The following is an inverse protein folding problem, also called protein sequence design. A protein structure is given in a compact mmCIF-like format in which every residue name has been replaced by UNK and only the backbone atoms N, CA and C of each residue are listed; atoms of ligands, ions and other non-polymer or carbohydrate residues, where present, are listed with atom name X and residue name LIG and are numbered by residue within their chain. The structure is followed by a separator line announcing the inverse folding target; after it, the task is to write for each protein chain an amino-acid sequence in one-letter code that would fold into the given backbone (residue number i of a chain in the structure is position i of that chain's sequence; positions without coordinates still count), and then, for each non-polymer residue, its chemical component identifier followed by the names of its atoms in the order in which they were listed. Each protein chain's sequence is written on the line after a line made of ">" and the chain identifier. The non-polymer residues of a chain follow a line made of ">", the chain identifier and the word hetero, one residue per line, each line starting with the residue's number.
data_IF_841586396474
#
_entry.id   IF_841586396474
#
_cell.length_a   1.000
_cell.length_b   1.000
_cell.length_c   1.000
_cell.angle_alpha   90.00
_cell.angle_beta   90.00
_cell.angle_gamma   90.00
#
_symmetry.space_group_name_H-M   'P 1'
#
loop_
_entity.id
_entity.type
_entity.pdbx_description
1 polymer ?
#
# COMPACT_ATOMS: atom_id res chain seq x y z
N UNK A 1 -35.85 2.93 -64.11
CA UNK A 1 -37.11 2.90 -63.42
C UNK A 1 -36.72 1.39 -62.96
N UNK A 2 -36.27 1.25 -60.97
CA UNK A 2 -35.55 0.13 -60.55
C UNK A 2 -36.63 0.36 -59.67
N UNK A 3 -36.94 -0.87 -58.73
CA UNK A 3 -37.74 -1.20 -57.38
C UNK A 3 -36.67 -2.05 -56.93
N UNK A 4 -36.14 -1.53 -55.71
CA UNK A 4 -36.28 -2.89 -54.71
C UNK A 4 -36.26 -2.21 -53.58
N UNK A 5 -37.49 -2.62 -52.85
CA UNK A 5 -37.10 -2.74 -51.18
C UNK A 5 -36.21 -3.57 -50.07
N UNK A 6 -35.79 -3.50 -48.75
CA UNK A 6 -36.03 -4.11 -47.81
C UNK A 6 -35.72 -3.64 -46.64
N UNK A 7 -36.52 -3.78 -45.15
CA UNK A 7 -35.77 -4.04 -44.13
C UNK A 7 -35.33 -5.17 -43.74
N UNK A 8 -34.65 -5.59 -42.83
CA UNK A 8 -35.26 -5.75 -41.52
C UNK A 8 -34.37 -5.07 -40.23
N UNK A 9 -34.95 -5.31 -39.28
CA UNK A 9 -34.63 -5.02 -37.80
C UNK A 9 -34.14 -5.76 -37.41
N UNK A 10 -33.00 -6.29 -36.93
CA UNK A 10 -32.31 -7.33 -35.77
C UNK A 10 -31.86 -6.93 -34.58
N UNK A 11 -32.55 -6.95 -33.82
CA UNK A 11 -32.71 -7.19 -32.25
C UNK A 11 -31.52 -8.28 -32.07
N UNK A 12 -30.56 -7.95 -31.44
CA UNK A 12 -29.37 -9.32 -30.21
C UNK A 12 -29.42 -8.39 -28.86
N UNK A 13 -30.07 -9.49 -28.52
CA UNK A 13 -29.15 -9.96 -26.86
C UNK A 13 -27.90 -9.61 -26.77
N UNK A 14 -27.14 -9.15 -25.49
CA UNK A 14 -26.08 -9.68 -24.85
C UNK A 14 -26.27 -10.09 -23.54
N UNK A 15 -26.53 -11.04 -23.32
CA UNK A 15 -26.48 -11.26 -21.88
C UNK A 15 -25.33 -10.85 -21.13
N UNK A 16 -26.53 -10.50 -19.71
CA UNK A 16 -25.52 -10.29 -18.28
C UNK A 16 -25.42 -11.24 -18.00
N UNK A 17 -24.02 -12.09 -17.90
CA UNK A 17 -23.70 -12.76 -17.11
C UNK A 17 -22.85 -12.69 -15.79
N UNK A 18 -23.56 -12.86 -14.91
CA UNK A 18 -23.78 -12.45 -13.06
C UNK A 18 -23.01 -13.50 -12.84
N UNK A 19 -21.38 -13.58 -12.59
CA UNK A 19 -20.48 -14.43 -12.14
C UNK A 19 -20.75 -14.34 -10.19
N UNK A 20 -21.86 -15.05 -9.76
CA UNK A 20 -22.11 -15.05 -8.18
C UNK A 20 -20.85 -16.02 -8.20
N UNK A 21 -19.82 -15.63 -6.79
CA UNK A 21 -19.69 -16.05 -5.60
C UNK A 21 -19.96 -17.66 -5.25
N UNK A 22 -19.00 -18.54 -5.29
CA UNK A 22 -19.07 -19.69 -4.86
C UNK A 22 -17.80 -20.27 -4.02
N UNK A 23 -17.95 -19.58 -2.52
CA UNK A 23 -17.28 -20.36 -1.60
C UNK A 23 -17.55 -21.60 -1.56
N UNK A 24 -16.07 -22.24 -1.60
CA UNK A 24 -16.00 -24.04 -1.25
C UNK A 24 -14.90 -24.24 0.03
N UNK A 25 -15.00 -24.35 0.88
CA UNK A 25 -13.72 -24.53 2.14
C UNK A 25 -13.99 -26.04 2.21
N UNK A 26 -13.04 -26.71 1.81
CA UNK A 26 -13.13 -28.17 2.27
C UNK A 26 -11.69 -28.57 3.16
N UNK A 27 -12.34 -28.56 4.53
CA UNK A 27 -11.68 -29.59 5.52
C UNK A 27 -11.83 -30.90 5.24
N UNK A 28 -10.33 -31.93 4.72
CA UNK A 28 -10.60 -32.75 5.34
C UNK A 28 -9.37 -33.38 5.75
N UNK A 29 -9.08 -33.95 7.24
CA UNK A 29 -7.74 -34.19 7.60
C UNK A 29 -7.81 -35.44 7.29
N UNK A 30 -5.97 -35.75 7.23
CA UNK A 30 -5.54 -37.19 7.46
C UNK A 30 -4.43 -37.40 8.31
N UNK A 31 -4.83 -37.70 9.55
CA UNK A 31 -3.99 -38.15 10.20
C UNK A 31 -3.09 -39.79 10.04
N UNK A 32 -1.78 -39.69 9.92
CA UNK A 32 -1.29 -41.41 9.90
C UNK A 32 -0.12 -41.01 10.34
N UNK A 33 -0.04 -42.21 11.56
CA UNK A 33 1.35 -42.53 12.38
C UNK A 33 2.14 -43.45 11.56
N UNK A 34 3.25 -43.65 12.49
CA UNK A 34 4.03 -44.84 12.49
C UNK A 34 5.49 -44.12 11.38
N UNK A 35 6.76 -44.80 11.46
CA UNK A 35 7.43 -45.75 12.67
C UNK A 35 8.79 -45.11 12.67
N UNK A 36 9.60 -44.94 13.96
CA UNK A 36 10.67 -44.76 13.99
C UNK A 36 10.93 -45.83 14.96
N UNK A 37 12.45 -46.00 14.41
CA UNK A 37 13.17 -47.56 14.32
C UNK A 37 14.50 -46.78 15.24
N UNK A 38 14.63 -48.37 16.27
CA UNK A 38 15.52 -47.57 17.72
C UNK A 38 17.37 -48.30 17.20
N UNK A 39 17.76 -47.20 17.64
CA UNK A 39 19.11 -47.73 17.94
C UNK A 39 19.65 -46.32 18.44
N UNK A 40 20.01 -46.62 19.89
CA UNK A 40 20.70 -48.07 20.54
C UNK A 40 22.31 -46.98 21.13
N UNK A 41 22.12 -46.26 21.87
CA UNK A 41 23.45 -45.79 22.73
C UNK A 41 22.97 -45.30 24.31
N UNK A 42 23.69 -46.07 25.79
CA UNK A 42 23.15 -45.44 26.72
C UNK A 42 24.65 -44.55 27.22
N UNK A 43 23.76 -43.54 27.20
CA UNK A 43 24.81 -42.51 28.21
C UNK A 43 24.23 -42.80 29.53
N UNK A 44 24.86 -42.43 30.47
CA UNK A 44 24.68 -42.41 31.85
C UNK A 44 23.72 -41.28 32.00
N UNK A 45 23.46 -41.33 33.43
CA UNK A 45 22.78 -39.86 33.94
C UNK A 45 23.37 -39.25 34.17
N UNK A 46 22.76 -37.89 34.00
CA UNK A 46 23.32 -36.71 34.77
C UNK A 46 22.12 -36.29 35.61
N UNK A 47 22.31 -36.02 36.54
CA UNK A 47 21.38 -35.68 37.88
C UNK A 47 21.68 -34.24 37.43
N UNK A 48 20.22 -33.41 36.54
CA UNK A 48 20.01 -32.61 36.32
C UNK A 48 18.81 -31.94 37.65
N UNK A 49 19.33 -30.99 38.30
CA UNK A 49 18.42 -30.74 39.61
C UNK A 49 17.86 -29.94 39.02
N UNK A 50 16.32 -29.63 38.34
CA UNK A 50 15.94 -29.01 37.49
C UNK A 50 15.22 -28.28 38.91
N UNK A 51 15.18 -27.15 38.57
CA UNK A 51 14.78 -25.48 39.84
C UNK A 51 13.58 -25.60 38.65
N UNK A 52 12.45 -25.24 39.49
CA UNK A 52 11.56 -25.03 38.17
C UNK A 52 11.17 -23.34 38.84
N UNK A 53 12.31 -22.69 38.28
CA UNK A 53 12.34 -21.19 38.64
C UNK A 53 10.97 -20.07 37.47
N UNK A 54 10.16 -19.40 38.21
CA UNK A 54 9.25 -19.16 37.82
C UNK A 54 8.74 -18.55 36.80
N UNK A 55 7.76 -18.65 36.09
CA UNK A 55 7.27 -18.07 34.66
C UNK A 55 7.32 -16.53 35.31
N UNK A 56 8.10 -15.47 35.41
CA UNK A 56 7.76 -14.53 35.56
C UNK A 56 7.13 -13.97 34.21
N UNK A 57 5.85 -13.93 34.80
CA UNK A 57 4.92 -13.10 33.72
C UNK A 57 5.08 -11.27 33.91
N UNK A 58 6.24 -11.23 33.12
CA UNK A 58 6.76 -9.71 33.13
C UNK A 58 5.80 -8.90 32.52
N UNK A 59 4.98 -8.18 33.27
CA UNK A 59 3.90 -7.04 32.72
C UNK A 59 4.72 -6.09 31.66
N UNK A 60 4.96 -6.22 30.60
CA UNK A 60 5.12 -5.15 29.88
C UNK A 60 4.59 -4.32 30.06
N UNK A 61 5.13 -3.09 30.58
CA UNK A 61 4.68 -1.68 31.03
C UNK A 61 4.52 -1.38 29.25
N UNK A 62 3.22 -1.25 28.76
CA UNK A 62 2.95 -0.57 27.51
C UNK A 62 3.48 0.55 27.28
N UNK A 63 4.49 0.83 26.21
CA UNK A 63 5.11 1.99 25.85
C UNK A 63 4.55 3.12 25.07
N UNK A 64 4.70 4.51 24.64
CA UNK A 64 3.94 5.18 23.88
C UNK A 64 4.10 4.79 22.73
N UNK A 65 5.09 4.13 22.25
CA UNK A 65 4.95 3.32 21.03
C UNK A 65 3.61 2.35 20.75
N UNK A 66 3.40 1.45 21.74
CA UNK A 66 2.08 0.02 21.77
C UNK A 66 1.38 1.12 21.75
N UNK A 67 0.57 2.20 22.47
CA UNK A 67 -0.39 3.13 22.22
C UNK A 67 -0.36 3.61 21.12
N UNK A 68 0.44 4.44 20.22
CA UNK A 68 0.35 4.96 19.09
C UNK A 68 -0.08 4.21 17.73
N UNK A 69 0.35 2.30 18.37
CA UNK A 69 0.09 1.52 17.22
C UNK A 69 -1.09 0.84 17.48
N UNK A 70 -2.12 1.23 18.81
CA UNK A 70 -2.78 0.89 18.86
C UNK A 70 -3.61 1.69 18.26
N UNK A 71 -3.55 3.17 18.12
CA UNK A 71 -4.26 4.10 18.04
C UNK A 71 -3.99 3.97 16.44
N UNK A 72 -3.19 3.97 16.08
CA UNK A 72 -2.62 3.47 14.22
C UNK A 72 -4.05 2.42 13.93
N UNK A 73 -4.04 1.48 14.43
CA UNK A 73 -4.74 0.51 14.13
C UNK A 73 -6.48 0.75 14.17
N UNK A 74 -7.05 1.04 15.29
CA UNK A 74 -7.91 1.83 15.63
C UNK A 74 -8.52 3.30 14.58
N UNK A 75 -7.79 3.82 14.11
CA UNK A 75 -7.79 4.74 13.29
C UNK A 75 -8.22 4.25 11.45
N UNK A 76 -7.27 2.71 11.23
CA UNK A 76 -7.57 2.04 10.19
C UNK A 76 -9.00 1.26 9.92
N UNK A 77 -9.27 0.73 11.04
CA UNK A 77 -10.43 0.29 11.07
C UNK A 77 -11.54 0.79 11.25
N UNK A 78 -11.54 2.52 11.86
CA UNK A 78 -12.36 2.84 11.65
C UNK A 78 -12.74 4.15 10.96
N UNK A 79 -11.87 4.02 9.82
CA UNK A 79 -11.67 5.18 9.41
C UNK A 79 -11.68 6.69 10.02
N UNK A 80 -11.24 6.66 10.75
CA UNK A 80 -11.55 7.86 11.59
C UNK A 80 -10.02 8.52 11.86
N UNK A 81 -9.86 9.64 10.73
CA UNK A 81 -8.58 10.44 11.15
C UNK A 81 -8.33 10.77 12.59
N UNK A 82 -9.32 11.25 13.62
CA UNK A 82 -9.06 11.47 14.82
C UNK A 82 -7.81 10.77 15.72
N UNK A 83 -8.08 9.37 15.10
CA UNK A 83 -7.73 8.66 16.11
C UNK A 83 -5.52 8.64 15.74
N UNK A 84 -5.30 9.83 14.80
CA UNK A 84 -4.19 9.58 14.46
C UNK A 84 -3.27 11.14 14.81
N UNK A 85 -4.30 12.28 14.56
CA UNK A 85 -4.23 13.54 14.83
C UNK A 85 -3.55 13.99 15.90
N UNK A 86 -3.55 13.48 17.43
CA UNK A 86 -2.65 14.20 18.08
C UNK A 86 -1.29 14.00 18.17
N UNK A 87 -0.69 12.43 17.26
CA UNK A 87 0.35 12.23 16.98
C UNK A 87 1.17 12.46 15.45
N UNK A 88 0.71 12.90 14.88
CA UNK A 88 0.75 14.02 13.58
C UNK A 88 2.04 14.76 13.86
N UNK A 89 3.12 15.02 13.44
CA UNK A 89 3.77 16.27 13.41
C UNK A 89 2.60 17.44 12.39
N UNK A 90 2.72 18.73 12.66
CA UNK A 90 1.85 19.98 12.67
C UNK A 90 1.51 19.86 11.11
N UNK A 91 2.74 19.76 10.09
CA UNK A 91 2.33 19.84 8.67
C UNK A 91 1.47 18.95 7.97
N UNK A 92 1.79 17.36 8.52
CA UNK A 92 1.02 16.19 8.38
C UNK A 92 -0.36 16.01 9.02
N UNK A 93 -0.89 16.97 10.13
CA UNK A 93 -1.89 17.26 10.40
C UNK A 93 -3.12 17.77 9.67
N UNK A 94 -2.96 17.80 8.51
CA UNK A 94 -4.23 17.94 7.41
C UNK A 94 -4.83 17.06 7.61
N UNK A 95 -6.36 17.06 7.68
CA UNK A 95 -7.30 15.97 7.73
C UNK A 95 -7.28 15.13 6.24
N UNK A 96 -7.21 15.68 5.54
CA UNK A 96 -7.17 14.83 4.23
C UNK A 96 -5.42 14.21 3.74
N UNK A 97 -4.71 14.57 4.39
CA UNK A 97 -3.16 13.66 4.42
C UNK A 97 -3.81 12.37 5.25
N UNK A 98 -4.21 12.40 6.34
CA UNK A 98 -4.73 11.29 6.99
C UNK A 98 -5.56 10.52 6.24
N UNK A 99 -6.64 11.32 6.11
CA UNK A 99 -7.57 10.27 5.33
C UNK A 99 -6.55 9.57 3.54
N UNK A 100 -6.02 10.43 2.83
CA UNK A 100 -5.22 9.89 2.21
C UNK A 100 -4.93 8.26 2.57
N UNK A 101 -4.03 8.58 3.43
CA UNK A 101 -3.51 7.36 3.87
C UNK A 101 -3.90 6.31 4.64
N UNK A 102 -5.30 6.34 5.04
CA UNK A 102 -6.28 5.80 5.75
C UNK A 102 -6.68 4.89 4.33
N UNK A 103 -6.87 5.59 3.63
CA UNK A 103 -7.48 4.86 2.42
C UNK A 103 -6.41 3.65 1.45
N UNK A 104 -5.17 4.18 1.58
CA UNK A 104 -4.25 3.24 1.21
C UNK A 104 -4.03 2.38 2.04
N UNK A 105 -4.12 2.18 3.30
CA UNK A 105 -4.65 0.80 4.69
C UNK A 105 -4.88 0.34 4.61
N UNK A 106 -6.04 0.85 4.35
CA UNK A 106 -7.28 0.04 4.09
C UNK A 106 -7.59 -0.97 2.23
N UNK A 107 -7.29 -0.26 1.65
CA UNK A 107 -6.83 -0.87 -0.06
C UNK A 107 -5.50 -1.83 0.69
N UNK A 108 -4.82 -1.69 1.14
CA UNK A 108 -3.89 -2.92 1.51
C UNK A 108 -4.07 -3.95 2.49
N UNK A 109 -5.03 -3.85 2.90
CA UNK A 109 -5.85 -5.02 3.77
C UNK A 109 -6.53 -5.25 3.30
N UNK A 110 -6.75 -4.82 1.90
CA UNK A 110 -8.07 -5.58 0.84
C UNK A 110 -9.61 -5.04 2.11
N UNK A 111 -9.76 -3.95 2.99
CA UNK A 111 -10.80 -3.28 3.06
C UNK A 111 -11.29 -4.32 4.70
N UNK A 112 -10.29 -5.51 4.72
CA UNK A 112 -9.96 -6.26 6.39
C UNK A 112 -9.79 -5.31 7.67
N UNK A 113 -10.22 -5.41 8.79
CA UNK A 113 -9.90 -5.51 9.84
C UNK A 113 -8.45 -5.98 10.43
N UNK A 114 -7.53 -4.24 10.64
CA UNK A 114 -6.61 -4.97 11.01
C UNK A 114 -6.72 -6.31 12.55
N UNK A 115 -6.55 -7.17 12.70
CA UNK A 115 -6.48 -7.94 14.19
C UNK A 115 -5.81 -8.09 14.58
N UNK A 116 -4.24 -8.09 14.57
CA UNK A 116 -3.32 -8.38 15.16
C UNK A 116 -2.24 -7.21 15.10
N UNK A 117 -1.17 -7.33 16.48
CA UNK A 117 0.03 -6.70 16.32
C UNK A 117 1.14 -7.54 16.53
N UNK A 118 2.75 -7.16 16.38
CA UNK A 118 3.62 -7.67 17.07
C UNK A 118 4.19 -7.09 17.24
N UNK A 119 5.19 -6.36 18.35
CA UNK A 119 6.55 -5.81 18.68
C UNK A 119 7.61 -6.66 17.66
N UNK A 120 8.23 -6.56 16.91
CA UNK A 120 9.09 -6.80 16.45
C UNK A 120 10.99 -7.07 17.11
N UNK A 121 10.90 -5.78 17.78
CA UNK A 121 12.14 -5.05 18.04
C UNK A 121 12.21 -3.70 18.83
N UNK A 122 13.25 -3.71 19.08
CA UNK A 122 13.88 -2.53 19.31
C UNK A 122 14.85 -1.58 19.16
N UNK A 123 15.41 -0.58 18.16
CA UNK A 123 16.54 -0.25 17.79
C UNK A 123 17.33 1.07 18.68
N UNK A 124 18.38 0.93 18.70
CA UNK A 124 18.39 2.36 19.18
C UNK A 124 19.68 2.85 18.03
N UNK A 125 18.97 3.99 17.21
CA UNK A 125 19.55 4.37 16.59
C UNK A 125 20.32 5.95 17.00
N UNK A 126 21.21 5.99 16.68
CA UNK A 126 22.73 7.42 16.90
C UNK A 126 23.25 7.22 18.60
N UNK A 127 24.59 7.15 18.59
CA UNK A 127 25.36 7.15 20.06
C UNK A 127 26.41 8.82 19.87
N UNK A 128 26.05 9.36 19.32
CA UNK A 128 26.94 10.89 19.14
C UNK A 128 26.66 11.64 20.12
N UNK A 129 27.10 11.91 21.53
CA UNK A 129 27.17 13.25 22.55
C UNK A 129 25.71 12.70 24.04
N UNK A 130 26.02 14.43 23.83
CA UNK A 130 24.50 14.38 25.07
C UNK A 130 23.02 14.48 24.75
N UNK A 131 22.69 13.97 23.64
CA UNK A 131 21.10 13.93 23.05
C UNK A 131 20.90 12.02 23.48
N UNK A 132 19.72 12.26 23.79
CA UNK A 132 18.58 11.42 24.30
C UNK A 132 19.04 10.23 22.80
N UNK A 133 19.29 9.10 23.19
CA UNK A 133 19.08 8.01 21.93
C UNK A 133 17.75 7.72 21.39
N UNK A 134 17.75 7.77 19.95
CA UNK A 134 16.48 7.94 19.46
C UNK A 134 16.33 5.49 19.06
N UNK A 135 15.28 5.97 20.00
CA UNK A 135 14.42 4.37 19.64
C UNK A 135 13.90 3.97 18.65
N UNK A 136 13.78 3.42 17.98
CA UNK A 136 12.99 2.68 16.91
C UNK A 136 12.43 1.28 17.20
N UNK A 137 11.18 1.72 17.47
CA UNK A 137 10.36 0.21 17.63
C UNK A 137 9.92 -0.36 16.17
N UNK A 138 9.91 -1.57 16.38
CA UNK A 138 9.40 -2.33 14.67
C UNK A 138 8.53 -2.99 15.38
N UNK A 139 6.90 -2.64 14.75
CA UNK A 139 6.03 -3.61 14.62
C UNK A 139 5.78 -4.45 13.53
N UNK A 140 5.01 -5.33 13.42
CA UNK A 140 3.90 -5.86 12.09
C UNK A 140 2.78 -6.06 12.50
N UNK A 141 2.21 -5.49 11.86
CA UNK A 141 0.25 -5.55 12.20
C UNK A 141 -0.26 -6.03 11.01
N UNK A 142 -1.47 -7.26 11.29
CA UNK A 142 -1.85 -8.09 10.55
C UNK A 142 -3.64 -8.11 10.49
N UNK A 143 -4.34 -8.45 9.86
CA UNK A 143 -5.15 -8.98 9.69
C UNK A 143 -5.95 -10.29 9.92
N UNK A 144 -7.23 -11.03 9.61
CA UNK A 144 -7.00 -12.36 9.68
C UNK A 144 -7.27 -13.28 8.56
N UNK A 145 -6.59 -12.76 7.33
CA UNK A 145 -6.25 -13.09 5.91
C UNK A 145 -4.56 -13.30 6.01
N UNK A 146 -3.90 -12.90 7.42
CA UNK A 146 -2.95 -13.24 7.15
C UNK A 146 -2.00 -12.14 6.34
N UNK A 147 -2.78 -10.96 5.32
CA UNK A 147 -1.94 -9.73 5.23
C UNK A 147 -1.65 -9.16 6.27
N UNK A 148 -0.27 -8.51 5.95
CA UNK A 148 0.95 -8.02 7.17
C UNK A 148 1.93 -7.16 6.31
N UNK A 149 1.65 -5.79 7.46
CA UNK A 149 2.92 -5.09 6.98
C UNK A 149 3.46 -4.45 8.60
N UNK A 150 5.06 -4.38 8.18
CA UNK A 150 5.83 -3.71 8.92
C UNK A 150 5.84 -2.10 9.04
N UNK A 151 5.73 -1.88 10.06
CA UNK A 151 5.42 -0.10 10.85
C UNK A 151 6.53 -0.26 11.62
N UNK A 152 7.32 1.03 11.69
CA UNK A 152 8.07 1.83 12.40
C UNK A 152 7.74 3.03 13.77
N UNK A 153 8.37 2.93 14.87
CA UNK A 153 7.74 4.01 15.62
C UNK A 153 9.05 4.10 16.29
N UNK A 154 9.23 6.05 16.03
CA UNK A 154 10.38 6.74 16.70
C UNK A 154 10.13 7.55 17.85
N UNK A 155 10.57 6.94 18.65
CA UNK A 155 10.97 7.84 20.06
C UNK A 155 11.90 8.27 19.94
N UNK A 156 12.06 9.75 20.26
CA UNK A 156 12.64 10.59 21.04
C UNK A 156 12.57 11.60 21.80
N UNK A 157 12.22 12.82 22.06
CA UNK A 157 11.89 14.28 21.92
C UNK A 157 10.00 13.78 21.93
N UNK A 158 9.83 13.26 21.13
CA UNK A 158 8.38 13.15 20.51
C UNK A 158 8.23 11.64 19.69
N UNK A 159 7.04 11.01 19.52
CA UNK A 159 6.57 9.87 18.85
C UNK A 159 6.51 10.42 17.76
N UNK A 160 6.46 9.82 16.95
CA UNK A 160 6.03 9.75 14.94
C UNK A 160 6.20 7.86 14.46
N UNK A 161 5.26 8.01 13.91
CA UNK A 161 5.04 6.61 12.73
C UNK A 161 6.01 7.13 12.10
N UNK A 162 6.64 6.01 11.55
CA UNK A 162 7.65 6.22 10.33
C UNK A 162 7.16 4.91 8.95
N UNK A 163 5.87 6.03 8.50
CA UNK A 163 5.23 4.77 7.23
C UNK A 163 4.91 5.74 5.84
N UNK A 164 5.69 4.82 4.87
CA UNK A 164 5.18 5.23 3.39
C UNK A 164 4.09 5.74 3.51
N UNK A 165 2.87 5.39 3.87
CA UNK A 165 1.58 5.44 4.11
C UNK A 165 1.09 6.76 4.60
N UNK A 166 1.75 7.11 5.54
CA UNK A 166 1.88 8.44 6.11
C UNK A 166 2.44 9.67 5.22
N UNK A 167 3.52 9.44 5.30
CA UNK A 167 4.29 10.08 5.01
C UNK A 167 4.12 10.78 3.31
N UNK A 168 3.95 9.90 2.12
CA UNK A 168 3.87 10.21 1.11
C UNK A 168 2.82 9.79 0.43
N UNK A 169 1.64 9.00 1.11
CA UNK A 169 -0.15 9.15 0.25
C UNK A 169 -0.66 9.91 0.04
N UNK A 170 -0.30 11.15 0.40
CA UNK A 170 -1.35 12.48 -0.01
C UNK A 170 -0.16 13.17 -1.69
N UNK A 171 0.66 12.90 -1.08
CA UNK A 171 1.85 12.89 -2.21
C UNK A 171 1.33 12.59 -3.69
N UNK A 172 1.33 11.05 -3.56
CA UNK A 172 0.86 10.40 -4.25
C UNK A 172 -0.12 10.56 -4.97
N UNK A 173 -1.53 10.46 -4.23
CA UNK A 173 -2.75 10.44 -4.55
C UNK A 173 -2.95 11.79 -5.61
N UNK A 174 -2.52 13.08 -4.78
CA UNK A 174 -2.18 14.41 -5.63
C UNK A 174 -1.88 14.55 -7.35
N UNK A 175 -0.67 13.83 -6.99
CA UNK A 175 0.21 13.58 -8.44
C UNK A 175 -0.41 12.43 -9.54
N UNK A 176 -1.30 11.65 -9.10
CA UNK A 176 -1.89 10.89 -10.37
C UNK A 176 -3.21 11.49 -10.42
N UNK A 177 -3.69 12.56 -9.48
CA UNK A 177 -5.09 12.89 -9.52
C UNK A 177 -4.73 14.08 -10.78
N UNK A 178 -3.99 14.85 -10.84
CA UNK A 178 -3.43 15.97 -11.30
C UNK A 178 -3.12 15.66 -12.84
N UNK A 179 -2.17 14.19 -12.83
CA UNK A 179 -1.95 13.97 -13.94
C UNK A 179 -3.01 13.41 -14.99
N UNK A 180 -3.98 12.06 -14.17
CA UNK A 180 -5.54 12.13 -14.77
C UNK A 180 -5.76 13.23 -15.45
N UNK A 181 -6.03 14.25 -15.00
CA UNK A 181 -6.82 15.68 -14.86
C UNK A 181 -6.40 16.26 -16.42
N UNK A 182 -4.52 16.26 -16.10
CA UNK A 182 -4.02 16.82 -17.84
C UNK A 182 -4.17 15.63 -18.40
N UNK A 183 -4.17 14.82 -18.57
CA UNK A 183 -4.69 13.77 -19.91
C UNK A 183 -5.96 13.71 -20.37
N UNK A 184 -6.76 13.97 -19.25
CA UNK A 184 -8.60 13.92 -19.68
C UNK A 184 -9.17 15.49 -20.29
N UNK A 185 -8.04 16.27 -19.63
CA UNK A 185 -8.71 17.92 -20.58
C UNK A 185 -7.77 17.80 -21.40
N UNK A 186 -7.03 17.32 -22.30
CA UNK A 186 -5.68 17.31 -22.69
C UNK A 186 -5.27 18.56 -22.59
N UNK A 187 -4.67 18.93 -21.67
CA UNK A 187 -3.68 20.22 -21.05
C UNK A 187 -2.13 19.99 -20.86
N UNK A 188 -1.61 20.06 -22.14
CA UNK A 188 -0.24 20.49 -22.33
C UNK A 188 0.50 20.66 -21.58
N UNK A 189 0.28 21.81 -20.80
CA UNK A 189 1.24 22.96 -20.06
C UNK A 189 0.36 22.31 -18.73
N UNK A 190 -0.55 21.95 -17.77
CA UNK A 190 -0.91 20.63 -16.94
C UNK A 190 -0.32 20.18 -16.66
N UNK A 191 -0.02 18.77 -18.05
CA UNK A 191 1.00 17.86 -18.03
C UNK A 191 2.25 17.98 -17.88
N UNK A 192 2.86 18.83 -18.46
CA UNK A 192 4.01 19.41 -18.21
C UNK A 192 4.69 19.54 -16.95
N UNK A 193 3.59 20.57 -16.22
CA UNK A 193 3.70 20.71 -14.45
C UNK A 193 3.69 19.48 -13.97
N UNK A 194 2.83 18.95 -14.33
CA UNK A 194 2.85 17.57 -13.15
C UNK A 194 4.66 16.43 -13.64
N UNK A 195 4.83 16.02 -14.90
CA UNK A 195 5.43 15.95 -15.11
C UNK A 195 7.23 16.12 -14.98
N UNK A 196 7.56 17.56 -14.86
CA UNK A 196 8.97 18.26 -14.91
C UNK A 196 9.16 18.31 -13.43
N UNK A 197 9.17 17.31 -12.67
CA UNK A 197 9.59 17.21 -11.56
C UNK A 197 11.28 17.07 -11.52
N UNK A 198 11.90 17.30 -11.02
CA UNK A 198 13.43 16.81 -10.76
C UNK A 198 14.15 17.10 -12.13
N UNK A 199 14.06 18.33 -12.63
CA UNK A 199 15.30 18.53 -13.97
C UNK A 199 14.35 18.30 -15.01
N UNK A 200 13.88 17.00 -14.91
CA UNK A 200 13.39 16.70 -16.04
C UNK A 200 12.52 17.21 -17.14
N UNK A 201 13.14 17.73 -18.46
CA UNK A 201 11.99 18.74 -18.92
C UNK A 201 11.64 17.93 -20.40
N UNK A 202 10.51 17.51 -20.59
CA UNK A 202 9.76 17.28 -21.75
C UNK A 202 9.44 18.74 -22.53
N UNK A 203 9.35 18.17 -24.10
CA UNK A 203 9.27 18.77 -25.26
C UNK A 203 7.99 18.66 -25.32
N UNK A 204 6.89 19.46 -25.91
CA UNK A 204 5.38 19.78 -26.00
C UNK A 204 5.33 18.24 -27.03
N UNK A 205 5.98 18.19 -27.92
CA UNK A 205 5.62 16.50 -28.52
C UNK A 205 6.03 15.18 -28.37
N UNK A 206 6.63 14.91 -27.07
CA UNK A 206 6.59 14.06 -26.07
C UNK A 206 5.13 14.21 -25.14
N UNK A 207 5.04 15.42 -24.81
CA UNK A 207 3.58 15.16 -23.86
C UNK A 207 2.41 15.09 -24.92
N UNK A 208 2.56 15.21 -26.47
CA UNK A 208 1.67 15.22 -26.75
C UNK A 208 1.55 14.02 -26.90
N UNK A 209 2.50 12.85 -27.20
CA UNK A 209 2.84 11.94 -27.66
C UNK A 209 1.55 10.96 -26.43
N UNK A 210 2.29 11.25 -24.75
CA UNK A 210 1.60 10.82 -23.61
C UNK A 210 0.29 10.67 -23.95
N UNK A 211 -0.01 11.70 -24.80
CA UNK A 211 -1.72 11.98 -24.68
C UNK A 211 -2.72 11.36 -25.16
N UNK A 212 -2.23 10.98 -26.78
CA UNK A 212 -2.10 10.59 -27.76
C UNK A 212 -2.20 8.55 -27.40
N UNK A 213 -0.77 8.13 -26.54
CA UNK A 213 -1.14 6.92 -26.01
C UNK A 213 -2.66 6.41 -25.16
N UNK A 214 -2.69 7.34 -24.30
CA UNK A 214 -3.91 7.13 -23.50
C UNK A 214 -5.26 7.14 -24.61
N UNK A 215 -5.36 7.88 -26.26
CA UNK A 215 -6.24 8.14 -26.41
C UNK A 215 -6.52 6.63 -27.26
N UNK A 216 -5.30 6.28 -27.59
CA UNK A 216 -5.16 4.80 -28.40
C UNK A 216 -6.02 4.06 -27.18
N UNK A 217 -5.89 3.52 -25.97
CA UNK A 217 -6.35 2.73 -25.18
C UNK A 217 -7.76 2.80 -24.88
N UNK A 218 -8.08 4.51 -24.30
CA UNK A 218 -9.01 4.84 -23.37
C UNK A 218 -9.92 6.06 -24.00
N UNK A 219 -11.11 6.34 -23.52
CA UNK A 219 -12.06 6.99 -24.04
C UNK A 219 -11.47 7.94 -22.39
N UNK A 220 -10.84 9.39 -22.58
CA UNK A 220 -10.29 9.88 -22.06
C UNK A 220 -10.91 10.81 -21.07
N UNK A 221 -12.36 10.56 -21.22
CA UNK A 221 -13.00 11.30 -20.23
C UNK A 221 -14.01 10.20 -19.27
N UNK A 222 -13.53 9.02 -19.45
CA UNK A 222 -14.18 8.12 -18.60
C UNK A 222 -12.81 7.40 -17.76
N UNK A 223 -11.74 8.29 -18.07
CA UNK A 223 -10.20 7.79 -16.89
C UNK A 223 -10.78 7.75 -15.54
N UNK A 224 -10.50 7.10 -14.70
CA UNK A 224 -10.23 6.32 -13.46
C UNK A 224 -9.27 6.01 -12.95
N UNK A 225 -8.58 6.34 -11.76
CA UNK A 225 -7.84 5.67 -10.92
C UNK A 225 -8.03 4.85 -9.99
N UNK A 226 -6.98 3.91 -9.54
CA UNK A 226 -7.48 3.55 -7.97
C UNK A 226 -5.99 2.59 -7.63
N UNK A 227 -5.88 2.94 -6.25
CA UNK A 227 -4.59 2.72 -5.92
C UNK A 227 -4.52 1.04 -5.35
N UNK A 228 -3.46 0.39 -5.60
CA UNK A 228 -3.84 -1.37 -5.83
C UNK A 228 -2.67 -1.50 -4.97
N UNK A 229 -1.54 -1.66 -4.65
CA UNK A 229 -0.59 -1.57 -3.26
C UNK A 229 0.52 -0.50 -3.13
N UNK A 230 1.98 -1.20 -3.23
CA UNK A 230 2.85 -0.83 -2.61
C UNK A 230 3.98 -1.81 -3.19
N UNK A 231 4.95 -1.41 -3.62
CA UNK A 231 6.31 -2.49 -3.48
C UNK A 231 7.45 -1.58 -2.56
N UNK A 232 7.14 -1.97 -1.20
CA UNK A 232 8.01 -1.24 -0.15
C UNK A 232 9.59 -1.11 -0.54
N UNK A 233 9.87 -2.59 -0.78
CA UNK A 233 11.45 -2.43 -1.65
C UNK A 233 12.08 -1.95 -2.71
N UNK A 234 11.05 -1.08 -3.57
CA UNK A 234 11.41 -0.31 -4.72
C UNK A 234 11.17 0.77 -4.26
N UNK A 235 10.15 1.59 -2.76
CA UNK A 235 9.64 2.49 -2.29
C UNK A 235 8.31 3.16 -3.52
N UNK A 236 7.82 2.23 -3.53
CA UNK A 236 6.82 2.30 -4.81
C UNK A 236 5.01 2.21 -4.43
N UNK A 237 4.33 3.23 -4.97
CA UNK A 237 2.84 3.18 -5.17
C UNK A 237 2.44 2.43 -5.87
N UNK A 238 1.35 1.60 -6.34
CA UNK A 238 0.95 1.13 -7.38
C UNK A 238 -0.17 1.75 -7.64
N UNK A 239 -0.83 2.49 -8.56
CA UNK A 239 -1.86 2.34 -9.20
C UNK A 239 -2.63 1.80 -10.24
N UNK A 240 -3.69 1.26 -10.42
CA UNK A 240 -4.24 1.30 -11.80
C UNK A 240 -5.24 2.23 -12.39
N UNK A 241 -5.06 2.77 -13.70
CA UNK A 241 -5.71 3.69 -14.83
C UNK A 241 -6.83 2.67 -14.99
N UNK A 242 -8.05 2.95 -15.16
CA UNK A 242 -9.37 2.27 -16.00
C UNK A 242 -9.73 3.34 -17.06
N UNK A 243 -10.68 2.83 -17.58
CA UNK A 243 -11.33 3.22 -18.50
C UNK A 243 -12.96 2.37 -18.96
N UNK A 244 -13.42 3.22 -19.46
CA UNK A 244 -15.09 2.33 -20.15
C UNK A 244 -15.00 1.27 -20.80
N UNK A 245 -13.82 0.88 -21.22
CA UNK A 245 -13.92 -0.33 -22.16
C UNK A 245 -13.14 -1.50 -21.60
N UNK A 246 -13.39 -1.10 -19.90
CA UNK A 246 -12.77 -2.76 -19.18
C UNK A 246 -11.42 -2.80 -19.65
N UNK A 247 -10.40 -2.02 -20.00
CA UNK A 247 -8.93 -1.88 -20.03
C UNK A 247 -8.37 -1.55 -18.73
N UNK A 248 -6.97 -1.82 -18.39
CA UNK A 248 -6.70 -1.11 -17.43
C UNK A 248 -4.69 -1.02 -17.68
N UNK A 249 -4.13 -0.30 -17.15
CA UNK A 249 -2.99 0.41 -17.28
C UNK A 249 -2.32 0.34 -15.85
N UNK A 250 -1.33 -0.03 -15.39
CA UNK A 250 -0.42 0.09 -14.20
C UNK A 250 0.41 1.27 -13.98
N UNK A 251 0.58 2.04 -13.72
CA UNK A 251 1.27 3.40 -12.95
C UNK A 251 2.33 3.03 -11.92
N UNK A 252 2.95 3.47 -11.10
CA UNK A 252 4.20 3.96 -10.09
C UNK A 252 4.42 5.21 -9.75
N UNK A 253 4.12 5.37 -8.59
CA UNK A 253 4.66 6.79 -7.91
C UNK A 253 5.34 6.38 -6.99
N UNK A 254 6.75 5.98 -7.22
CA UNK A 254 8.15 6.18 -6.83
C UNK A 254 8.31 7.60 -5.52
N UNK A 255 8.82 6.90 -4.50
CA UNK A 255 8.78 7.88 -3.25
C UNK A 255 9.99 7.96 -2.50
N UNK A 256 10.28 8.87 -2.25
CA UNK A 256 12.02 8.92 -1.44
C UNK A 256 12.68 10.17 -1.23
N UNK A 257 13.12 10.64 -0.22
CA UNK A 257 14.12 11.95 -0.13
C UNK A 257 13.31 13.18 0.21
N UNK A 258 11.86 13.08 0.53
CA UNK A 258 10.58 13.98 1.01
C UNK A 258 9.79 14.38 -1.27
N UNK A 259 10.04 13.49 -1.96
CA UNK A 259 9.70 13.65 -2.77
C UNK A 259 9.26 13.18 -3.78
N UNK A 260 8.27 12.95 -4.61
CA UNK A 260 7.07 11.61 -5.80
C UNK A 260 7.96 11.94 -6.72
N UNK A 261 7.77 10.80 -7.50
CA UNK A 261 7.72 11.18 -8.91
C UNK A 261 6.82 9.79 -9.75
N UNK A 262 6.29 10.20 -11.09
CA UNK A 262 5.87 9.48 -11.78
C UNK A 262 6.43 8.78 -12.78
N UNK A 263 5.69 7.06 -12.82
CA UNK A 263 6.57 6.81 -13.93
C UNK A 263 5.27 5.63 -14.25
N UNK A 264 5.18 5.93 -15.50
CA UNK A 264 4.43 4.86 -16.76
C UNK A 264 5.10 4.58 -17.88
N UNK A 265 4.71 3.89 -18.34
CA UNK A 265 5.51 3.26 -20.15
C UNK A 265 5.23 4.54 -20.96
N UNK A 266 3.77 5.27 -20.99
CA UNK A 266 4.00 5.66 -22.07
C UNK A 266 4.76 7.30 -21.89
N UNK A 267 5.29 7.20 -20.53
CA UNK A 267 6.11 8.45 -20.21
C UNK A 267 7.70 7.82 -20.82
N UNK A 268 9.04 8.57 -21.91
CA UNK A 268 9.89 8.37 -22.67
C UNK A 268 10.39 8.39 -20.94
N UNK A 269 11.51 7.02 -21.39
CA UNK A 269 12.71 7.17 -20.54
C UNK A 269 13.57 8.64 -20.99
N UNK A 270 13.84 8.96 -20.52
CA UNK A 270 15.00 10.17 -20.37
C UNK A 270 16.20 8.97 -20.73
N UNK A 271 16.54 9.32 -21.73
CA UNK A 271 17.74 7.99 -22.64
C UNK A 271 19.09 8.99 -22.37
N UNK A 272 19.06 10.23 -21.81
CA UNK A 272 20.79 10.24 -21.36
C UNK A 272 21.10 11.51 -20.36
N UNK A 273 21.15 11.37 -19.46
CA UNK A 273 22.57 11.85 -18.75
C UNK A 273 23.45 11.01 -17.85
#
# INVERSE_FOLDING_TARGET
>A
MATLNILPDSSMNKSIVLIVSLCSVLFFGCSQAETVSSQGETVPPKTITQVPDAQTTKSLTLTEADVLIAATIQAINQENVNFFMPYLMERDRAPENVQAALNHYRAYFQGEEITDFERLGVEQLGETGNQTPIQRFNYRIANNQGISKQIAVYQDQSIRLDDPFLLYSVYANRLVERYIDAIQSQDIDKLSRVLNIEETLFSQDELREIISQYKDLFSLDSLNYQFIGVESERQQFLYTISGQNGREHEIKVIYGDGLVSLHDQFIPLNQGS
#
